data_IF_140754386410
#
_entry.id   IF_140754386410
#
_cell.length_a   1.000
_cell.length_b   1.000
_cell.length_c   1.000
_cell.angle_alpha   90.00
_cell.angle_beta   90.00
_cell.angle_gamma   90.00
#
_symmetry.space_group_name_H-M   'P 1'
#
loop_
_entity.id
_entity.type
_entity.pdbx_description
1 polymer ?
#
# COMPACT_ATOMS: atom_id res chain seq x y z
N UNK A 1 -10.02 -3.01 -26.74
CA UNK A 1 -10.26 -4.67 -25.89
C UNK A 1 -8.76 -3.87 -25.18
N UNK A 2 -9.31 -3.22 -23.74
CA UNK A 2 -8.35 -2.72 -22.54
C UNK A 2 -7.59 -3.42 -22.14
N UNK A 3 -7.52 -4.64 -22.04
CA UNK A 3 -6.44 -5.87 -21.80
C UNK A 3 -4.93 -4.73 -20.98
N UNK A 4 -4.43 -4.06 -21.05
CA UNK A 4 -3.10 -3.06 -20.63
C UNK A 4 -3.80 -2.59 -19.37
N UNK A 5 -4.80 -1.78 -19.07
CA UNK A 5 -5.64 -1.29 -18.23
C UNK A 5 -6.12 -2.32 -16.67
N UNK A 6 -6.58 -3.21 -17.54
CA UNK A 6 -6.60 -4.47 -16.53
C UNK A 6 -5.56 -5.16 -15.99
N UNK A 7 -4.59 -5.36 -16.64
CA UNK A 7 -3.06 -5.58 -16.01
C UNK A 7 -2.74 -4.77 -14.96
N UNK A 8 -2.83 -3.61 -15.41
CA UNK A 8 -1.92 -2.61 -14.25
C UNK A 8 -3.12 -2.46 -13.67
N UNK A 9 -4.28 -2.69 -13.43
CA UNK A 9 -4.73 -2.44 -11.85
C UNK A 9 -4.98 -4.01 -11.18
N UNK A 10 -4.65 -4.64 -11.90
CA UNK A 10 -4.50 -6.49 -10.91
C UNK A 10 -2.86 -6.23 -9.91
N UNK A 11 -2.01 -5.49 -11.02
CA UNK A 11 -0.62 -5.33 -10.15
C UNK A 11 -1.11 -4.47 -8.93
N UNK A 12 -1.59 -3.09 -9.20
CA UNK A 12 -1.25 -2.45 -8.34
C UNK A 12 -2.51 -3.02 -6.93
N UNK A 13 -3.58 -3.70 -7.25
CA UNK A 13 -4.31 -4.57 -6.60
C UNK A 13 -2.89 -5.49 -5.27
N UNK A 14 -2.30 -6.39 -6.08
CA UNK A 14 -1.02 -7.02 -5.59
C UNK A 14 -0.61 -6.72 -4.79
N UNK A 15 0.53 -5.36 -4.99
CA UNK A 15 1.10 -4.35 -4.21
C UNK A 15 0.79 -4.15 -3.11
N UNK A 16 -0.89 -3.22 -3.51
CA UNK A 16 -1.54 -2.77 -2.24
C UNK A 16 -2.04 -3.78 -1.28
N UNK A 17 -2.48 -4.82 -1.71
CA UNK A 17 -2.88 -5.98 -0.53
C UNK A 17 -1.59 -6.52 0.11
N UNK A 18 -0.28 -6.45 -0.50
CA UNK A 18 1.04 -6.58 0.21
C UNK A 18 1.17 -5.66 1.27
N UNK A 19 1.07 -4.43 0.68
CA UNK A 19 1.22 -3.82 1.62
C UNK A 19 0.77 -3.52 2.84
N UNK A 20 -0.45 -3.46 2.99
CA UNK A 20 -1.51 -3.95 4.05
C UNK A 20 -1.02 -5.27 4.47
N UNK A 21 -1.04 -6.06 4.27
CA UNK A 21 -0.71 -7.16 5.30
C UNK A 21 0.77 -7.06 6.41
N UNK A 22 1.60 -6.22 5.57
CA UNK A 22 2.99 -5.53 5.81
C UNK A 22 2.77 -4.53 7.00
N UNK A 23 1.60 -3.63 7.23
CA UNK A 23 1.18 -2.91 7.70
C UNK A 23 0.68 -3.69 8.91
N UNK A 24 -0.13 -4.57 8.94
CA UNK A 24 -0.74 -4.98 9.88
C UNK A 24 0.19 -5.69 10.64
N UNK A 25 0.79 -6.46 10.02
CA UNK A 25 2.47 -7.22 10.81
C UNK A 25 3.43 -5.85 11.60
N UNK A 26 3.62 -4.81 11.38
CA UNK A 26 3.72 -3.75 11.99
C UNK A 26 3.32 -3.28 13.06
N UNK A 27 1.66 -3.43 12.90
CA UNK A 27 0.89 -2.82 13.93
C UNK A 27 1.02 -4.01 15.29
N UNK A 28 0.77 -5.15 14.61
CA UNK A 28 1.14 -6.45 15.75
C UNK A 28 2.25 -5.91 16.75
N UNK A 29 3.96 -6.13 15.76
CA UNK A 29 4.83 -6.10 16.29
C UNK A 29 5.20 -4.97 17.42
N UNK A 30 4.63 -3.44 16.80
CA UNK A 30 4.22 -1.90 17.34
C UNK A 30 3.31 -2.12 18.85
N UNK A 31 2.35 -3.38 18.58
CA UNK A 31 1.41 -3.05 19.89
C UNK A 31 1.82 -4.04 20.81
N UNK A 32 3.33 -5.22 20.60
CA UNK A 32 3.64 -6.08 21.64
C UNK A 32 4.84 -5.37 21.82
N UNK A 33 5.43 -4.43 21.36
CA UNK A 33 6.79 -3.65 22.21
C UNK A 33 6.77 -2.15 21.56
N UNK A 34 6.74 -1.11 21.88
CA UNK A 34 6.74 0.24 21.14
C UNK A 34 8.01 0.85 21.26
N UNK A 35 8.66 0.68 20.09
CA UNK A 35 9.94 0.74 19.91
C UNK A 35 10.16 2.08 18.81
N UNK A 36 11.17 2.51 18.86
CA UNK A 36 11.61 3.70 17.46
C UNK A 36 11.31 2.93 16.73
N UNK A 37 11.99 1.75 16.09
CA UNK A 37 12.09 1.06 15.20
C UNK A 37 10.49 0.38 14.38
N UNK A 38 9.50 -0.70 15.33
CA UNK A 38 8.19 -0.54 15.11
C UNK A 38 7.53 0.85 14.72
N UNK A 39 7.74 1.51 15.51
CA UNK A 39 7.31 3.14 15.16
C UNK A 39 7.56 3.13 13.75
N UNK A 40 8.52 3.34 13.35
CA UNK A 40 9.23 3.38 11.84
C UNK A 40 8.79 2.48 11.02
N UNK A 41 8.71 1.12 11.29
CA UNK A 41 8.31 0.35 10.36
C UNK A 41 6.70 0.29 9.96
N UNK A 42 5.77 1.16 10.90
CA UNK A 42 4.30 1.27 10.79
C UNK A 42 4.31 2.56 9.81
N UNK A 43 5.26 3.41 10.04
CA UNK A 43 4.89 4.81 9.47
C UNK A 43 5.36 4.14 7.65
N UNK A 44 6.54 3.82 7.56
CA UNK A 44 6.92 3.11 6.31
C UNK A 44 5.78 2.40 5.60
N UNK A 45 5.34 1.36 6.29
CA UNK A 45 4.23 0.75 5.52
C UNK A 45 3.00 1.36 5.25
N UNK A 46 2.20 2.65 6.14
CA UNK A 46 1.54 3.77 6.02
C UNK A 46 2.11 4.58 4.20
N UNK A 47 3.19 5.10 4.65
CA UNK A 47 3.61 5.33 3.27
C UNK A 47 3.71 4.82 1.58
N UNK A 48 4.32 3.39 2.24
CA UNK A 48 4.07 2.49 1.10
C UNK A 48 2.58 2.08 0.03
N UNK A 49 1.72 2.35 1.34
CA UNK A 49 0.54 2.05 1.33
C UNK A 49 -0.10 3.60 0.28
N UNK A 50 0.50 4.87 0.84
CA UNK A 50 -0.35 6.40 0.04
C UNK A 50 0.43 6.40 -1.53
N UNK A 51 2.00 5.76 -1.82
CA UNK A 51 2.46 5.93 -2.73
C UNK A 51 1.89 4.98 -3.77
N UNK A 52 1.39 3.83 -3.55
CA UNK A 52 0.62 2.70 -4.41
C UNK A 52 -1.06 3.54 -4.50
N UNK A 53 -1.17 4.06 -3.69
CA UNK A 53 -2.76 4.87 -4.09
C UNK A 53 -2.33 6.17 -5.03
N UNK A 54 -1.48 6.94 -4.85
CA UNK A 54 -0.97 8.28 -5.95
C UNK A 54 -0.76 7.60 -7.28
N UNK A 55 -0.08 6.53 -7.35
CA UNK A 55 -0.04 5.49 -8.53
C UNK A 55 -1.11 5.16 -9.43
N UNK A 56 -2.26 4.65 -8.67
CA UNK A 56 -3.39 4.23 -8.69
C UNK A 56 -4.22 5.45 -9.22
N UNK A 57 -4.58 7.06 -8.46
CA UNK A 57 -4.94 8.25 -8.60
C UNK A 57 -4.70 8.29 -9.96
N UNK A 58 -3.05 8.79 -9.94
CA UNK A 58 -2.55 9.03 -11.15
C UNK A 58 -2.65 8.52 -12.54
N UNK A 59 -2.73 6.95 -12.31
CA UNK A 59 -2.84 6.07 -13.99
C UNK A 59 -4.37 6.51 -14.08
N UNK A 60 -5.34 6.28 -13.02
CA UNK A 60 -6.35 6.81 -13.63
C UNK A 60 -7.08 8.37 -13.32
N UNK A 61 -6.67 8.79 -14.46
CA UNK A 61 -7.72 10.13 -15.13
C UNK A 61 -8.94 10.07 -15.41
N UNK A 62 -9.94 9.34 -14.31
CA UNK A 62 -11.28 8.92 -14.92
C UNK A 62 -12.07 9.97 -14.24
N UNK A 63 -11.64 11.19 -14.94
CA UNK A 63 -13.11 12.38 -15.07
C UNK A 63 -14.42 12.05 -14.07
N UNK A 64 -14.78 12.78 -12.98
CA UNK A 64 -16.36 12.34 -12.37
C UNK A 64 -17.38 12.88 -13.66
#
# INVERSE_FOLDING_TARGET
MDTMHDTLAEEINVVFSQACIDLARARVRHSEKDTAENRAAVARCRAEIDEVLDWYTASGDHRP
#
